data_IF_658569748733
#
_entry.id   IF_658569748733
#
_cell.length_a   1.000
_cell.length_b   1.000
_cell.length_c   1.000
_cell.angle_alpha   90.00
_cell.angle_beta   90.00
_cell.angle_gamma   90.00
#
_symmetry.space_group_name_H-M   'P 1'
#
loop_
_entity.id
_entity.type
_entity.pdbx_description
1 polymer ?
#
# COMPACT_ATOMS: atom_id res chain seq x y z
N UNK A 1 -39.17 -67.33 15.65
CA UNK A 1 -39.23 -66.16 16.46
C UNK A 1 -38.11 -65.28 16.33
N UNK A 2 -38.06 -64.94 15.41
CA UNK A 2 -37.67 -63.03 15.90
C UNK A 2 -36.22 -62.77 16.32
N UNK A 3 -35.12 -63.24 15.22
CA UNK A 3 -33.86 -62.32 15.47
C UNK A 3 -33.84 -61.33 14.41
N UNK A 4 -33.71 -59.93 14.38
CA UNK A 4 -32.85 -59.12 13.67
C UNK A 4 -32.65 -57.86 14.25
N UNK A 5 -31.50 -57.97 14.97
CA UNK A 5 -30.59 -57.12 14.87
C UNK A 5 -30.73 -55.96 14.44
N UNK A 6 -30.70 -54.30 14.70
CA UNK A 6 -30.42 -53.96 13.38
C UNK A 6 -28.34 -53.73 13.41
N UNK A 7 -28.17 -54.09 12.29
CA UNK A 7 -26.45 -53.72 12.02
C UNK A 7 -26.75 -52.36 11.33
N UNK A 8 -26.33 -50.95 12.41
CA UNK A 8 -26.20 -49.85 12.50
C UNK A 8 -25.03 -49.88 11.26
N UNK A 9 -24.57 -49.82 10.35
CA UNK A 9 -23.38 -49.79 9.71
C UNK A 9 -23.81 -47.95 9.42
N UNK A 10 -22.93 -47.32 10.40
CA UNK A 10 -22.70 -46.27 10.35
C UNK A 10 -21.45 -45.84 9.24
N UNK A 11 -22.07 -45.81 8.26
CA UNK A 11 -20.89 -45.08 7.39
C UNK A 11 -20.08 -44.04 7.89
N UNK A 12 -18.93 -44.71 7.85
CA UNK A 12 -17.80 -43.60 8.58
C UNK A 12 -17.60 -42.69 7.57
N UNK A 13 -17.76 -41.61 7.32
CA UNK A 13 -17.36 -40.60 6.43
C UNK A 13 -16.10 -40.23 6.79
N UNK A 14 -15.79 -40.89 5.81
CA UNK A 14 -13.96 -40.49 5.37
C UNK A 14 -14.17 -39.04 4.53
N UNK A 15 -14.11 -38.02 5.50
CA UNK A 15 -13.76 -36.65 5.20
C UNK A 15 -12.60 -36.61 4.62
N UNK A 16 -12.49 -36.82 2.86
CA UNK A 16 -11.25 -36.82 2.46
C UNK A 16 -10.19 -35.02 2.35
N UNK A 17 -9.06 -35.63 2.73
CA UNK A 17 -7.93 -34.51 2.84
C UNK A 17 -8.39 -33.53 1.63
N UNK A 18 -8.73 -33.90 0.65
CA UNK A 18 -9.08 -32.82 -0.47
C UNK A 18 -10.05 -31.57 -0.21
N UNK A 19 -11.09 -31.94 0.56
CA UNK A 19 -12.00 -31.32 0.78
C UNK A 19 -11.93 -30.27 1.55
N UNK A 20 -10.75 -30.46 2.50
CA UNK A 20 -10.23 -29.38 3.66
C UNK A 20 -9.07 -28.36 3.07
N UNK A 21 -8.39 -29.15 2.00
CA UNK A 21 -8.02 -28.25 0.93
C UNK A 21 -8.67 -27.41 0.37
N UNK A 22 -9.58 -27.68 -0.16
CA UNK A 22 -10.59 -27.10 -1.11
C UNK A 22 -11.57 -25.55 -0.31
N UNK A 23 -11.78 -26.19 1.15
CA UNK A 23 -12.08 -25.22 1.61
C UNK A 23 -11.17 -24.01 2.45
N UNK A 24 -10.31 -24.60 2.29
CA UNK A 24 -8.99 -23.20 2.71
C UNK A 24 -9.21 -22.45 1.59
N UNK A 25 -8.34 -23.35 0.23
CA UNK A 25 -8.83 -22.21 -0.80
C UNK A 25 -9.80 -21.59 -1.22
N UNK A 26 -11.01 -22.35 -0.99
CA UNK A 26 -12.25 -21.12 -1.42
C UNK A 26 -12.19 -19.91 -0.17
N UNK A 27 -11.86 -19.82 0.90
CA UNK A 27 -11.57 -19.40 1.87
C UNK A 27 -10.72 -17.52 1.84
N UNK A 28 -9.57 -18.36 0.88
CA UNK A 28 -7.94 -17.48 0.72
C UNK A 28 -8.75 -16.70 -0.12
N UNK A 29 -9.03 -16.95 -1.02
CA UNK A 29 -9.26 -16.34 -2.54
C UNK A 29 -10.14 -14.52 -2.52
N UNK A 30 -11.57 -14.80 -1.87
CA UNK A 30 -12.18 -13.65 -1.76
C UNK A 30 -11.97 -12.78 -0.59
N UNK A 31 -10.75 -12.95 0.61
CA UNK A 31 -10.79 -11.88 1.19
C UNK A 31 -9.57 -10.80 0.32
N UNK A 32 -8.98 -11.62 -0.72
CA UNK A 32 -7.72 -10.91 -1.76
C UNK A 32 -8.47 -9.67 -2.46
N UNK A 33 -10.13 -10.16 -3.24
CA UNK A 33 -10.70 -9.50 -3.84
C UNK A 33 -11.61 -8.40 -3.41
N UNK A 34 -11.74 -7.78 -2.05
CA UNK A 34 -12.58 -7.27 -1.37
C UNK A 34 -12.06 -5.66 -0.83
N UNK A 35 -10.79 -5.58 -1.20
CA UNK A 35 -10.07 -4.26 -0.54
C UNK A 35 -9.83 -3.61 -1.84
N UNK A 36 -10.99 -3.62 -3.02
CA UNK A 36 -11.29 -2.65 -4.03
C UNK A 36 -11.93 -1.31 -3.15
N UNK A 37 -11.07 -0.57 -2.62
CA UNK A 37 -11.59 0.90 -2.09
C UNK A 37 -12.54 1.76 -3.04
N UNK A 38 -13.16 2.44 -2.69
CA UNK A 38 -14.30 2.82 -3.71
C UNK A 38 -14.06 4.36 -2.94
N UNK A 39 -13.33 5.08 -2.40
CA UNK A 39 -13.40 5.91 -1.94
C UNK A 39 -13.27 7.17 -3.04
N UNK A 40 -14.29 8.25 -3.30
CA UNK A 40 -14.60 9.13 -3.87
C UNK A 40 -13.40 10.35 -2.91
N UNK A 41 -11.86 10.03 -3.54
CA UNK A 41 -11.16 10.71 -2.28
C UNK A 41 -10.95 11.94 -2.96
N UNK A 42 -10.99 12.98 -1.95
CA UNK A 42 -11.26 14.67 -2.03
C UNK A 42 -9.54 15.27 -2.49
N UNK A 43 -8.90 14.73 -3.12
CA UNK A 43 -7.37 14.99 -4.18
C UNK A 43 -7.17 16.42 -4.31
N UNK A 44 -5.96 16.52 -4.57
CA UNK A 44 -6.02 18.13 -4.71
C UNK A 44 -4.72 17.84 -6.00
N UNK A 45 -4.69 18.98 -7.16
CA UNK A 45 -3.94 18.64 -8.39
C UNK A 45 -4.39 19.97 -9.05
N UNK A 46 -2.32 20.20 -8.49
CA UNK A 46 -1.60 21.96 -9.36
C UNK A 46 -2.38 21.66 -10.80
N UNK A 47 -3.07 21.87 -11.41
CA UNK A 47 -3.28 22.30 -12.68
C UNK A 47 -2.37 23.08 -13.73
N UNK A 48 -2.38 24.22 -12.94
CA UNK A 48 -1.52 25.65 -14.17
C UNK A 48 -1.22 26.18 -13.07
N UNK A 49 0.12 27.25 -13.40
CA UNK A 49 0.54 28.30 -13.13
C UNK A 49 1.05 29.92 -13.82
N UNK A 50 0.43 31.05 -13.60
CA UNK A 50 0.38 32.21 -14.61
C UNK A 50 1.26 32.92 -13.24
N UNK A 51 2.28 33.43 -14.07
CA UNK A 51 2.78 35.53 -13.69
C UNK A 51 2.19 36.49 -13.82
N UNK A 52 2.14 37.20 -13.55
CA UNK A 52 1.37 38.75 -13.44
C UNK A 52 2.13 39.39 -12.79
N UNK A 53 3.33 40.19 -13.37
CA UNK A 53 4.19 40.79 -12.54
C UNK A 53 4.95 40.36 -11.86
N UNK A 54 4.98 40.21 -10.44
CA UNK A 54 5.57 39.84 -9.71
C UNK A 54 4.73 38.81 -8.50
N UNK A 55 3.59 38.63 -8.92
CA UNK A 55 2.51 37.55 -8.50
C UNK A 55 2.35 36.65 -8.98
N UNK A 56 2.21 35.32 -8.37
CA UNK A 56 2.40 34.03 -9.23
C UNK A 56 0.29 33.43 -9.06
N UNK A 57 -0.26 33.34 -10.00
CA UNK A 57 -1.76 32.72 -9.46
C UNK A 57 -1.28 31.15 -10.09
N UNK A 58 -1.70 30.54 -9.31
CA UNK A 58 -2.25 29.07 -9.26
C UNK A 58 -3.51 28.49 -9.49
N UNK A 59 -3.98 27.41 -9.88
CA UNK A 59 -5.26 26.76 -10.49
C UNK A 59 -4.67 25.55 -9.77
N UNK A 60 -5.55 24.89 -8.68
CA UNK A 60 -5.52 23.86 -8.15
C UNK A 60 -6.88 23.18 -8.62
N UNK A 61 -7.27 21.63 -8.80
CA UNK A 61 -8.39 21.21 -9.36
C UNK A 61 -8.19 20.17 -8.16
N UNK A 62 -9.58 19.89 -8.10
CA UNK A 62 -9.88 18.62 -6.83
C UNK A 62 -10.61 17.45 -7.32
N UNK A 63 -10.56 16.65 -6.76
CA UNK A 63 -11.39 15.15 -7.22
C UNK A 63 -13.15 15.46 -7.60
N UNK A 64 -13.91 16.75 -7.30
CA UNK A 64 -15.04 16.82 -8.16
C UNK A 64 -14.44 17.71 -9.45
N UNK A 65 -13.51 18.18 -9.78
CA UNK A 65 -13.03 18.71 -10.73
C UNK A 65 -13.30 20.58 -9.94
N UNK A 66 -13.90 20.65 -9.07
CA UNK A 66 -13.88 22.55 -8.44
C UNK A 66 -12.41 22.56 -8.50
N UNK A 67 -12.35 23.94 -9.14
CA UNK A 67 -11.26 24.89 -9.34
C UNK A 67 -10.99 25.36 -8.34
N UNK A 68 -10.04 25.67 -7.19
CA UNK A 68 -9.48 26.42 -6.63
C UNK A 68 -8.19 27.47 -7.04
N UNK A 69 -8.01 28.65 -7.13
CA UNK A 69 -7.51 29.57 -7.48
C UNK A 69 -6.27 30.03 -6.26
N UNK A 70 -4.95 30.32 -5.77
CA UNK A 70 -4.05 30.32 -5.22
C UNK A 70 -3.05 31.28 -5.70
N UNK A 71 -2.79 32.10 -4.96
CA UNK A 71 -1.87 34.00 -5.12
C UNK A 71 -0.99 33.52 -4.11
N UNK A 72 0.51 33.68 -4.85
CA UNK A 72 1.66 33.87 -4.24
C UNK A 72 2.23 35.40 -4.55
N UNK A 73 2.95 35.99 -3.67
CA UNK A 73 3.21 37.24 -3.86
C UNK A 73 5.04 37.12 -3.61
N UNK A 74 5.37 36.01 -3.37
CA UNK A 74 7.08 35.55 -2.67
C UNK A 74 7.28 34.58 -3.82
N UNK A 75 7.20 34.45 -4.88
CA UNK A 75 7.81 33.47 -6.02
C UNK A 75 7.18 31.94 -5.63
N UNK A 76 6.17 31.89 -5.26
CA UNK A 76 5.50 30.85 -5.06
C UNK A 76 6.09 30.00 -3.30
N UNK A 77 6.62 30.93 -2.32
CA UNK A 77 7.21 30.37 -1.26
C UNK A 77 5.84 30.68 0.04
N UNK A 78 4.96 31.58 -0.35
CA UNK A 78 3.35 31.23 0.56
C UNK A 78 2.64 31.23 -0.64
N UNK A 79 1.50 30.67 0.15
CA UNK A 79 0.04 31.05 -1.03
C UNK A 79 -1.01 31.43 -0.16
N UNK A 80 -2.11 32.21 -0.55
CA UNK A 80 -3.49 32.35 -0.03
C UNK A 80 -4.45 31.88 -0.78
N UNK A 81 -5.26 31.96 -0.60
CA UNK A 81 -6.77 31.64 -1.50
C UNK A 81 -6.47 33.31 -2.48
N UNK A 82 -7.13 33.07 -3.48
CA UNK A 82 -7.47 34.58 -4.34
C UNK A 82 -9.22 35.13 -3.85
N UNK A 83 -8.61 36.19 -2.97
CA UNK A 83 -10.17 37.12 -2.82
C UNK A 83 -11.14 36.85 -3.87
N UNK A 84 -12.56 37.35 -3.62
CA UNK A 84 -13.46 37.23 -4.98
C UNK A 84 -13.23 38.88 -5.30
N UNK A 85 -12.65 38.69 -6.67
CA UNK A 85 -12.49 39.84 -7.75
C UNK A 85 -10.81 39.82 -8.12
N UNK A 86 -10.06 39.42 -7.22
CA UNK A 86 -8.56 39.05 -7.56
C UNK A 86 -8.00 38.25 -8.68
N UNK A 87 -9.38 37.53 -8.79
CA UNK A 87 -9.22 36.07 -9.89
C UNK A 87 -9.40 36.89 -11.43
N UNK A 88 -9.47 37.95 -11.32
CA UNK A 88 -9.76 38.95 -12.47
C UNK A 88 -10.81 38.00 -13.95
N UNK A 89 -11.69 37.82 -13.28
CA UNK A 89 -13.14 37.63 -14.22
C UNK A 89 -12.36 38.92 -15.51
N UNK A 90 -11.71 37.90 -16.23
CA UNK A 90 -11.64 38.35 -17.86
C UNK A 90 -13.09 37.73 -18.44
N UNK A 91 -14.12 38.31 -17.91
CA UNK A 91 -15.51 38.30 -18.17
C UNK A 91 -15.62 36.80 -19.02
N UNK A 92 -15.35 36.00 -18.71
CA UNK A 92 -15.54 34.30 -19.63
C UNK A 92 -16.72 33.76 -18.54
N UNK A 93 -17.77 34.34 -17.65
CA UNK A 93 -18.86 33.53 -17.23
C UNK A 93 -20.27 33.23 -18.59
N UNK A 94 -19.59 33.36 -19.65
CA UNK A 94 -20.21 32.51 -20.85
C UNK A 94 -19.69 30.55 -20.85
N UNK A 95 -20.63 30.64 -20.14
CA UNK A 95 -21.03 29.04 -20.29
C UNK A 95 -20.89 28.11 -21.89
N UNK A 96 -20.69 29.31 -22.70
CA UNK A 96 -20.62 28.74 -24.18
C UNK A 96 -19.93 28.50 -25.10
N UNK A 97 -19.34 27.12 -24.76
CA UNK A 97 -18.97 26.14 -25.38
C UNK A 97 -17.57 26.44 -26.59
N UNK A 98 -16.89 27.51 -25.74
CA UNK A 98 -15.44 27.71 -27.01
C UNK A 98 -14.09 26.90 -26.32
N UNK A 99 -14.26 25.67 -27.45
CA UNK A 99 -13.17 24.28 -27.29
C UNK A 99 -11.92 25.01 -27.05
N UNK A 100 -11.49 26.65 -27.48
CA UNK A 100 -10.37 27.47 -27.27
C UNK A 100 -9.86 27.07 -25.56
N UNK A 101 -9.61 25.99 -25.26
CA UNK A 101 -8.19 25.91 -24.18
C UNK A 101 -7.56 26.62 -24.16
N UNK A 102 -7.07 27.94 -23.63
CA UNK A 102 -5.74 28.56 -23.73
C UNK A 102 -5.29 27.77 -23.36
N UNK A 103 -4.16 27.35 -24.28
CA UNK A 103 -2.82 26.34 -23.68
C UNK A 103 -1.98 26.76 -22.39
N UNK A 104 -1.96 26.28 -21.47
CA UNK A 104 -1.28 26.31 -20.16
C UNK A 104 0.29 26.46 -20.43
N UNK A 105 0.68 28.13 -19.97
CA UNK A 105 2.14 28.30 -20.22
C UNK A 105 2.95 26.90 -19.71
N UNK A 106 3.63 26.31 -20.59
CA UNK A 106 4.75 25.15 -20.75
C UNK A 106 5.88 25.69 -20.99
N UNK A 107 6.31 26.91 -20.98
CA UNK A 107 7.70 27.53 -21.29
C UNK A 107 7.64 29.02 -20.75
N UNK A 108 8.37 30.04 -20.37
CA UNK A 108 8.35 30.76 -19.58
C UNK A 108 10.11 31.24 -19.75
N UNK A 109 10.20 32.52 -19.93
CA UNK A 109 11.34 33.08 -19.99
C UNK A 109 11.84 34.33 -18.65
N UNK A 110 13.08 33.91 -18.11
CA UNK A 110 13.23 35.39 -17.25
C UNK A 110 13.02 36.67 -17.69
N UNK A 111 12.33 37.40 -16.67
CA UNK A 111 11.83 39.06 -17.36
C UNK A 111 13.09 39.76 -17.75
N UNK A 112 14.32 39.54 -16.68
CA UNK A 112 15.56 40.72 -16.67
C UNK A 112 16.26 39.49 -17.86
N UNK A 113 16.24 38.39 -18.10
CA UNK A 113 17.40 38.01 -18.92
C UNK A 113 16.48 37.09 -19.77
N UNK A 114 16.01 37.56 -20.91
CA UNK A 114 15.08 36.58 -22.54
C UNK A 114 16.03 35.54 -22.51
N UNK A 115 17.23 35.33 -22.88
CA UNK A 115 17.83 34.32 -23.48
C UNK A 115 17.64 33.08 -22.10
N UNK A 116 17.19 33.19 -21.08
CA UNK A 116 17.29 32.03 -19.62
C UNK A 116 15.58 31.83 -19.58
N UNK A 117 15.70 30.42 -19.87
CA UNK A 117 14.12 30.37 -20.36
C UNK A 117 14.38 28.89 -19.78
N UNK A 118 12.78 28.45 -18.92
CA UNK A 118 12.44 27.15 -18.69
C UNK A 118 11.46 26.57 -19.75
N UNK A 119 11.13 25.34 -19.45
CA UNK A 119 9.97 24.65 -19.82
C UNK A 119 9.53 23.69 -19.21
N UNK A 120 8.57 22.77 -18.93
CA UNK A 120 8.34 21.45 -18.29
C UNK A 120 8.15 20.18 -19.53
N UNK A 121 8.61 19.16 -18.75
CA UNK A 121 8.48 17.86 -19.91
C UNK A 121 7.43 17.04 -19.75
N UNK A 122 6.25 16.74 -20.30
CA UNK A 122 4.92 16.20 -20.33
C UNK A 122 5.18 15.26 -20.18
N UNK A 123 4.12 14.57 -18.62
CA UNK A 123 4.57 12.87 -18.31
C UNK A 123 5.71 12.94 -17.60
N UNK A 124 6.42 13.64 -17.31
CA UNK A 124 7.70 13.59 -16.02
C UNK A 124 7.15 14.56 -15.48
N UNK A 125 7.83 14.38 -14.21
CA UNK A 125 8.01 15.57 -12.94
C UNK A 125 9.10 16.06 -13.47
N UNK A 126 9.52 17.40 -14.44
CA UNK A 126 10.97 17.39 -15.04
C UNK A 126 10.68 18.51 -15.31
N UNK A 127 11.73 19.84 -15.29
CA UNK A 127 12.02 21.13 -16.03
C UNK A 127 13.36 21.36 -16.41
N UNK A 128 13.24 21.42 -18.12
CA UNK A 128 14.57 22.00 -18.01
C UNK A 128 14.86 23.40 -18.64
N UNK A 129 16.00 23.92 -18.49
CA UNK A 129 16.50 24.94 -18.72
C UNK A 129 16.90 25.46 -19.31
N UNK A 130 17.20 26.45 -20.30
CA UNK A 130 18.12 27.30 -21.04
C UNK A 130 18.46 28.46 -21.17
N UNK A 131 20.22 29.41 -21.52
CA UNK A 131 20.79 30.20 -20.79
C UNK A 131 21.07 30.90 -22.45
N UNK A 132 20.52 30.26 -23.46
CA UNK A 132 21.44 30.42 -25.04
C UNK A 132 19.81 30.70 -25.97
N UNK A 133 18.94 31.04 -25.08
CA UNK A 133 17.38 31.42 -26.07
C UNK A 133 17.04 29.76 -26.46
N UNK A 134 17.03 28.67 -26.26
CA UNK A 134 16.36 27.49 -26.09
C UNK A 134 17.69 27.15 -27.29
N UNK A 135 18.76 27.19 -27.58
CA UNK A 135 19.51 26.75 -28.68
C UNK A 135 20.44 24.76 -27.80
N UNK A 136 20.03 24.84 -26.69
CA UNK A 136 20.36 24.26 -26.13
C UNK A 136 19.73 23.96 -24.53
N UNK A 137 19.07 22.23 -24.20
CA UNK A 137 18.27 22.56 -23.15
C UNK A 137 19.32 21.54 -21.97
N UNK A 138 18.86 21.93 -20.77
CA UNK A 138 19.65 20.50 -19.63
C UNK A 138 18.89 20.56 -18.32
N UNK A 139 18.44 19.52 -17.75
CA UNK A 139 17.73 19.39 -16.97
C UNK A 139 18.11 20.28 -15.49
N UNK A 140 17.19 21.25 -15.47
CA UNK A 140 17.07 21.89 -13.98
C UNK A 140 16.90 21.26 -12.90
N UNK A 141 15.57 20.65 -12.86
CA UNK A 141 14.71 19.47 -12.08
C UNK A 141 14.33 18.41 -12.38
N UNK A 142 14.03 17.37 -11.54
CA UNK A 142 13.23 16.42 -11.75
C UNK A 142 13.58 15.49 -10.90
N UNK A 143 12.14 14.99 -10.72
CA UNK A 143 11.93 13.50 -10.19
C UNK A 143 12.54 12.63 -11.05
N UNK A 144 13.12 11.60 -11.07
CA UNK A 144 13.49 10.11 -11.57
C UNK A 144 12.10 9.54 -11.74
N UNK A 145 12.02 9.09 -12.88
CA UNK A 145 11.18 8.30 -13.35
C UNK A 145 10.50 7.00 -12.41
N UNK A 146 11.74 6.03 -11.71
CA UNK A 146 11.65 5.25 -10.92
C UNK A 146 10.99 5.98 -9.07
N UNK A 147 11.45 6.77 -9.06
CA UNK A 147 10.84 7.44 -8.13
C UNK A 147 9.14 8.13 -8.17
N UNK A 148 9.15 8.41 -9.24
CA UNK A 148 7.98 8.69 -9.46
C UNK A 148 6.97 7.67 -9.06
N UNK A 149 7.34 6.68 -9.73
CA UNK A 149 6.52 5.15 -9.96
C UNK A 149 6.44 5.08 -8.27
N UNK A 150 7.31 5.14 -7.97
CA UNK A 150 7.52 5.03 -6.01
C UNK A 150 6.50 6.10 -5.05
N UNK A 151 6.54 7.32 -5.55
CA UNK A 151 5.18 8.38 -5.08
C UNK A 151 3.52 7.97 -5.80
N UNK A 152 3.98 7.55 -6.57
CA UNK A 152 2.64 7.15 -7.29
C UNK A 152 1.87 5.63 -6.07
N UNK A 153 2.52 5.14 -5.89
CA UNK A 153 2.18 3.94 -5.36
C UNK A 153 1.31 4.31 -3.99
N UNK A 154 1.52 5.45 -3.20
CA UNK A 154 0.73 6.68 -1.89
C UNK A 154 -0.33 7.12 -2.34
N UNK A 155 -0.53 7.49 -3.64
CA UNK A 155 -2.15 7.78 -4.21
C UNK A 155 -2.30 6.40 -4.84
N UNK A 156 -4.18 5.86 -4.05
CA UNK A 156 -4.59 4.81 -3.94
C UNK A 156 -5.12 4.84 -5.58
N UNK A 157 -5.41 6.39 -5.62
CA UNK A 157 -6.67 6.64 -6.29
C UNK A 157 -5.78 7.33 -7.73
N UNK A 158 -4.71 7.00 -8.17
CA UNK A 158 -4.22 7.77 -8.65
C UNK A 158 -4.35 7.47 -10.63
N UNK A 159 -4.77 6.56 -10.75
CA UNK A 159 -4.79 5.78 -12.34
C UNK A 159 -3.36 6.33 -12.72
N UNK A 160 -3.07 6.57 -13.97
CA UNK A 160 -2.26 6.92 -14.78
C UNK A 160 -0.78 7.69 -14.44
N UNK A 161 0.40 7.12 -13.78
CA UNK A 161 1.01 8.48 -13.17
C UNK A 161 1.59 9.42 -14.18
N UNK A 162 1.81 9.22 -15.67
CA UNK A 162 2.69 10.20 -16.56
C UNK A 162 1.22 11.22 -16.78
N UNK A 163 -0.08 10.85 -16.51
CA UNK A 163 -0.85 12.11 -16.42
C UNK A 163 -1.29 12.62 -15.07
N UNK A 164 -1.42 12.28 -13.99
CA UNK A 164 -1.52 12.80 -12.50
C UNK A 164 -0.33 13.42 -12.01
N UNK A 165 1.24 12.49 -12.27
CA UNK A 165 2.48 13.28 -11.80
C UNK A 165 3.34 13.32 -12.43
N UNK A 166 2.79 14.62 -13.29
CA UNK A 166 3.48 15.53 -14.45
C UNK A 166 3.52 16.85 -14.33
N UNK A 167 4.65 17.72 -14.47
CA UNK A 167 4.68 18.93 -14.77
C UNK A 167 3.72 19.07 -15.83
N UNK A 168 2.93 20.53 -15.53
CA UNK A 168 2.04 20.43 -16.61
C UNK A 168 1.97 22.09 -17.22
N UNK A 169 2.41 22.83 -16.20
CA UNK A 169 2.40 24.24 -16.10
C UNK A 169 3.45 24.88 -15.73
N UNK A 170 4.32 26.24 -15.60
CA UNK A 170 5.06 27.04 -15.33
C UNK A 170 5.01 28.08 -15.62
N UNK A 171 5.32 29.27 -14.37
CA UNK A 171 5.36 30.61 -14.01
C UNK A 171 7.13 30.87 -13.89
N UNK A 172 7.13 31.93 -14.51
CA UNK A 172 8.72 32.36 -14.15
C UNK A 172 8.43 34.17 -14.08
N UNK A 173 8.51 34.36 -12.69
CA UNK A 173 7.98 35.57 -12.03
C UNK A 173 9.69 36.54 -11.93
N UNK A 174 9.66 37.87 -11.33
CA UNK A 174 11.12 38.51 -11.75
C UNK A 174 10.58 38.54 -9.77
N UNK A 175 11.83 38.81 -8.78
CA UNK A 175 11.85 38.84 -7.50
C UNK A 175 12.96 39.30 -7.20
N UNK A 176 13.25 40.04 -6.14
CA UNK A 176 14.22 41.01 -5.44
C UNK A 176 15.86 39.80 -5.69
N UNK A 177 16.59 40.25 -6.53
CA UNK A 177 18.20 39.52 -6.34
C UNK A 177 17.69 38.61 -8.10
N UNK A 178 16.74 38.39 -8.81
CA UNK A 178 16.46 37.49 -9.49
C UNK A 178 15.12 37.25 -10.05
N UNK A 179 14.99 36.15 -10.12
CA UNK A 179 13.96 35.23 -10.83
C UNK A 179 13.58 34.05 -9.82
N UNK A 180 11.63 33.94 -9.97
CA UNK A 180 11.39 32.47 -9.20
C UNK A 180 10.84 32.07 -10.33
N UNK A 181 10.60 30.31 -10.07
CA UNK A 181 10.06 29.54 -11.13
C UNK A 181 9.27 28.88 -9.80
N UNK A 182 8.02 28.81 -10.65
CA UNK A 182 6.97 27.75 -10.14
C UNK A 182 6.41 26.69 -11.45
N UNK A 183 6.37 25.30 -10.68
CA UNK A 183 5.39 24.56 -11.67
C UNK A 183 4.84 23.76 -10.84
N UNK A 184 3.51 23.41 -11.70
CA UNK A 184 2.27 22.75 -11.36
C UNK A 184 2.76 21.40 -11.66
N UNK A 185 2.98 20.45 -10.83
CA UNK A 185 3.19 19.00 -10.75
C UNK A 185 2.04 18.17 -10.48
N UNK A 186 0.96 18.59 -11.02
CA UNK A 186 -0.48 17.92 -11.09
C UNK A 186 -0.68 17.18 -9.54
N UNK A 187 -0.81 15.92 -9.04
CA UNK A 187 -1.10 15.77 -7.75
C UNK A 187 0.43 15.67 -7.03
N UNK A 188 1.53 16.17 -7.04
CA UNK A 188 2.58 16.33 -6.13
C UNK A 188 2.81 17.31 -5.98
N UNK A 189 1.63 18.82 -6.24
CA UNK A 189 1.86 19.94 -5.45
C UNK A 189 2.62 20.72 -6.77
N UNK A 190 3.20 21.91 -5.82
CA UNK A 190 4.39 22.74 -6.98
C UNK A 190 5.89 22.47 -6.53
N UNK A 191 6.82 22.57 -7.78
CA UNK A 191 7.93 22.89 -7.16
C UNK A 191 8.50 24.34 -7.58
N UNK A 192 9.26 24.90 -6.70
CA UNK A 192 9.55 26.35 -6.80
C UNK A 192 11.12 26.47 -6.40
N UNK A 193 11.41 26.85 -7.57
CA UNK A 193 13.20 27.53 -7.75
C UNK A 193 13.55 28.57 -6.98
N UNK A 194 14.15 29.14 -6.12
CA UNK A 194 13.98 30.02 -5.41
C UNK A 194 14.80 31.05 -6.02
N UNK A 195 15.32 32.59 -5.62
CA UNK A 195 16.36 33.25 -6.17
C UNK A 195 17.98 33.01 -6.32
N UNK A 196 18.35 31.93 -5.16
CA UNK A 196 19.44 31.26 -5.17
C UNK A 196 19.45 29.61 -6.03
N UNK A 197 18.75 29.55 -6.65
CA UNK A 197 18.68 28.78 -7.82
C UNK A 197 18.67 27.04 -6.89
N UNK A 198 17.90 27.14 -5.72
CA UNK A 198 17.63 25.57 -4.60
C UNK A 198 16.18 25.68 -5.02
N UNK A 199 15.59 24.49 -5.91
CA UNK A 199 14.41 23.63 -6.07
C UNK A 199 14.04 23.30 -4.81
N UNK A 200 12.50 23.30 -4.24
CA UNK A 200 11.56 23.03 -2.98
C UNK A 200 10.52 22.35 -3.64
N UNK A 201 10.30 21.26 -3.06
CA UNK A 201 8.84 20.46 -2.99
C UNK A 201 8.02 21.23 -2.22
N UNK A 202 6.69 21.42 -3.14
CA UNK A 202 5.56 21.99 -1.88
C UNK A 202 4.45 21.19 -2.33
N UNK A 203 3.48 20.64 -1.55
CA UNK A 203 2.59 19.98 -1.53
C UNK A 203 1.31 21.14 -1.19
N UNK A 204 0.11 20.29 -1.57
CA UNK A 204 -1.30 21.75 -0.66
C UNK A 204 -1.26 21.80 0.76
N UNK A 205 -1.56 22.99 0.62
CA UNK A 205 -2.09 23.31 2.35
C UNK A 205 -2.70 24.40 2.51
N UNK A 206 -3.39 24.83 3.52
CA UNK A 206 -5.07 25.66 3.50
C UNK A 206 -4.63 26.72 3.88
N UNK A 207 -5.75 27.37 3.39
CA UNK A 207 -5.82 29.15 3.73
C UNK A 207 -5.77 29.78 4.24
N UNK A 208 -5.03 30.93 4.55
CA UNK A 208 -5.35 32.22 5.17
C UNK A 208 -6.46 32.94 5.32
N UNK A 209 -7.37 32.96 6.36
CA UNK A 209 -8.96 33.79 6.39
C UNK A 209 -8.60 35.37 6.61
N UNK A 210 -9.00 36.05 5.14
CA UNK A 210 -8.78 37.31 5.11
C UNK A 210 -9.16 38.02 6.66
N UNK A 211 -9.76 37.85 6.80
CA UNK A 211 -10.86 38.72 8.57
C UNK A 211 -9.93 38.22 9.65
N UNK A 212 -8.94 37.77 9.37
CA UNK A 212 -7.51 37.52 10.63
C UNK A 212 -8.98 36.77 12.08
N UNK A 213 -9.97 36.49 11.40
CA UNK A 213 -10.52 35.18 12.64
C UNK A 213 -10.26 34.06 12.46
N UNK A 214 -8.95 33.05 13.06
CA UNK A 214 -9.66 32.04 12.72
C UNK A 214 -10.51 31.58 13.46
N UNK A 215 -10.64 30.60 12.46
CA UNK A 215 -11.47 29.45 12.71
C UNK A 215 -10.83 28.74 13.36
N UNK A 216 -10.78 28.85 14.56
CA UNK A 216 -9.79 27.53 15.50
C UNK A 216 -8.60 27.32 15.74
N UNK A 217 -7.94 28.41 16.75
CA UNK A 217 -6.50 27.84 17.07
C UNK A 217 -5.28 27.54 16.07
N UNK A 218 -5.33 27.89 14.61
CA UNK A 218 -3.86 27.69 14.03
C UNK A 218 -3.46 28.72 12.70
N UNK A 219 -3.28 30.26 13.20
CA UNK A 219 -2.82 30.93 12.62
C UNK A 219 -1.24 31.01 12.12
N UNK A 220 -1.38 31.30 11.01
CA UNK A 220 0.17 30.69 9.93
C UNK A 220 0.15 29.22 9.93
N UNK A 221 -0.56 28.81 9.14
CA UNK A 221 -0.67 27.54 8.65
C UNK A 221 0.48 27.36 7.50
N UNK A 222 1.34 26.42 8.32
CA UNK A 222 3.27 26.33 7.06
C UNK A 222 2.33 25.29 6.23
N UNK A 223 2.97 25.67 4.61
CA UNK A 223 3.28 25.30 3.54
C UNK A 223 3.57 24.06 3.82
N UNK A 224 2.71 22.52 3.90
CA UNK A 224 2.86 21.54 3.84
C UNK A 224 4.09 20.75 2.87
N UNK A 225 5.17 20.37 3.63
CA UNK A 225 5.86 20.05 2.61
C UNK A 225 5.37 18.62 1.60
N UNK A 226 5.95 19.04 0.42
CA UNK A 226 5.65 17.66 -0.62
C UNK A 226 5.88 16.25 0.03
N UNK A 227 5.12 15.22 0.21
CA UNK A 227 5.24 14.20 0.72
C UNK A 227 6.84 13.60 0.38
N UNK A 228 7.63 13.47 1.16
CA UNK A 228 9.15 12.94 0.96
C UNK A 228 9.24 12.45 -0.40
N UNK A 229 10.07 12.26 -0.90
CA UNK A 229 10.33 11.17 -1.95
C UNK A 229 11.11 10.37 -1.60
N UNK A 230 12.21 10.66 -0.49
CA UNK A 230 13.34 9.70 0.09
C UNK A 230 12.99 8.41 0.98
N UNK A 231 11.04 8.51 1.35
CA UNK A 231 10.70 7.83 2.27
C UNK A 231 10.60 6.76 1.81
N UNK A 232 12.06 5.37 1.99
CA UNK A 232 12.03 4.13 2.63
C UNK A 232 10.50 3.59 2.69
N UNK A 233 9.48 3.79 3.15
CA UNK A 233 8.40 3.65 3.57
C UNK A 233 8.20 1.90 4.11
N UNK A 234 9.19 1.78 4.74
CA UNK A 234 8.80 0.33 5.80
C UNK A 234 7.41 0.45 5.53
N UNK A 235 6.56 1.50 5.68
CA UNK A 235 4.79 1.64 6.43
C UNK A 235 4.24 1.25 5.02
N UNK A 236 4.92 1.13 3.76
CA UNK A 236 4.40 0.45 2.56
C UNK A 236 4.17 -0.57 2.46
N UNK A 237 5.42 -1.25 2.96
CA UNK A 237 5.65 -2.73 2.97
C UNK A 237 5.25 -3.76 3.93
N UNK A 238 4.60 -3.16 5.25
CA UNK A 238 4.45 -3.81 6.17
C UNK A 238 2.81 -4.06 6.71
N UNK A 239 1.46 -3.96 5.61
CA UNK A 239 0.95 -4.52 5.42
C UNK A 239 1.24 -5.88 4.94
N UNK A 240 1.59 -6.13 3.98
CA UNK A 240 2.00 -7.61 2.84
C UNK A 240 3.56 -8.32 3.91
N UNK A 241 3.83 -7.50 4.82
CA UNK A 241 5.11 -8.52 5.70
C UNK A 241 4.08 -9.04 6.67
N UNK A 242 2.98 -8.44 6.94
CA UNK A 242 2.30 -8.28 8.26
C UNK A 242 1.41 -10.07 7.32
N UNK A 243 0.79 -9.95 6.03
CA UNK A 243 -0.02 -11.43 5.32
C UNK A 243 1.02 -11.88 5.20
N UNK A 244 2.37 -11.84 4.89
CA UNK A 244 3.08 -13.48 4.88
C UNK A 244 3.64 -13.60 5.77
N UNK A 245 3.46 -12.80 7.28
CA UNK A 245 3.74 -13.54 8.88
C UNK A 245 2.42 -14.57 8.58
N UNK A 246 1.22 -13.93 8.42
CA UNK A 246 -0.18 -15.03 8.14
C UNK A 246 0.02 -16.14 7.83
N UNK A 247 0.30 -16.29 6.19
CA UNK A 247 0.23 -17.25 5.73
C UNK A 247 1.72 -18.18 6.19
N UNK A 248 2.16 -18.06 6.68
CA UNK A 248 3.46 -18.92 7.62
C UNK A 248 2.63 -19.08 8.55
N UNK A 249 1.86 -18.80 9.66
CA UNK A 249 1.14 -19.24 10.91
C UNK A 249 0.23 -20.29 10.70
N UNK A 250 -0.56 -19.91 9.57
CA UNK A 250 -1.86 -20.14 8.85
C UNK A 250 -1.62 -21.80 8.48
N UNK A 251 -0.23 -22.03 7.97
CA UNK A 251 0.26 -23.40 7.57
C UNK A 251 1.03 -24.18 8.72
N UNK A 252 1.59 -23.38 9.80
CA UNK A 252 1.56 -24.43 11.04
C UNK A 252 0.38 -24.66 11.37
N UNK A 253 -0.39 -24.16 11.57
CA UNK A 253 -1.53 -24.62 12.52
C UNK A 253 -2.30 -25.64 11.89
N UNK A 254 -2.56 -25.39 10.27
CA UNK A 254 -3.31 -26.16 9.75
C UNK A 254 -2.57 -27.76 9.76
N UNK A 255 -1.67 -27.60 9.45
CA UNK A 255 -0.24 -28.85 9.39
C UNK A 255 -0.79 -29.32 10.54
N UNK A 256 -0.28 -28.56 11.68
CA UNK A 256 -0.10 -29.35 13.57
C UNK A 256 -2.30 -29.78 13.70
N UNK A 257 -2.89 -29.18 13.36
CA UNK A 257 -4.23 -29.35 13.42
C UNK A 257 -4.53 -30.92 12.31
N UNK A 258 -4.38 -31.25 11.40
CA UNK A 258 -3.99 -32.12 10.74
C UNK A 258 -3.34 -33.36 11.22
N UNK A 259 -2.57 -33.01 11.86
CA UNK A 259 -1.81 -34.49 13.14
C UNK A 259 -2.62 -34.43 14.19
N UNK A 260 -3.06 -33.97 14.51
CA UNK A 260 -4.17 -33.66 16.07
C UNK A 260 -5.43 -34.10 15.92
N UNK A 261 -6.00 -34.29 15.24
CA UNK A 261 -7.59 -34.05 14.83
C UNK A 261 -7.96 -35.35 15.18
N UNK A 262 -7.50 -36.27 15.20
CA UNK A 262 -7.90 -37.63 15.91
C UNK A 262 -7.87 -37.65 17.53
N UNK A 263 -6.80 -36.98 18.01
CA UNK A 263 -6.27 -37.62 19.12
C UNK A 263 -6.61 -36.47 20.35
N UNK A 264 -7.76 -35.20 19.81
CA UNK A 264 -7.38 -34.32 20.59
C UNK A 264 -8.66 -32.79 20.00
N UNK A 265 -9.91 -33.50 19.23
CA UNK A 265 -10.60 -32.62 18.73
C UNK A 265 -10.71 -31.30 19.49
N UNK A 266 -11.11 -30.96 20.53
CA UNK A 266 -11.48 -30.05 21.31
C UNK A 266 -10.21 -29.00 21.65
N UNK A 267 -8.88 -29.64 22.07
CA UNK A 267 -7.68 -28.92 22.07
C UNK A 267 -7.57 -28.35 20.80
N UNK A 268 -7.22 -28.97 19.58
CA UNK A 268 -6.92 -28.43 18.21
C UNK A 268 -7.88 -27.39 17.62
N UNK A 269 -9.05 -27.41 17.67
CA UNK A 269 -9.67 -26.38 17.87
C UNK A 269 -9.75 -25.00 18.58
N UNK A 270 -9.24 -25.10 19.69
CA UNK A 270 -9.02 -23.53 20.55
C UNK A 270 -7.50 -23.28 20.08
N UNK A 271 -6.64 -23.72 19.70
CA UNK A 271 -5.40 -23.67 19.19
C UNK A 271 -5.51 -22.94 17.78
N UNK A 272 -6.75 -23.86 17.09
CA UNK A 272 -6.53 -23.07 15.38
C UNK A 272 -7.44 -21.77 15.59
N UNK A 273 -8.68 -21.50 16.57
CA UNK A 273 -9.34 -20.77 17.16
C UNK A 273 -8.52 -18.77 17.40
N UNK A 274 -7.26 -19.76 17.97
CA UNK A 274 -6.78 -18.57 18.35
C UNK A 274 -5.53 -17.80 16.92
N UNK A 275 -5.43 -18.84 16.52
CA UNK A 275 -4.73 -18.57 15.19
C UNK A 275 -5.77 -17.85 14.16
N UNK A 276 -6.41 -18.02 14.10
CA UNK A 276 -7.26 -17.72 13.15
C UNK A 276 -8.00 -16.15 14.20
N UNK A 277 -8.24 -16.06 15.58
CA UNK A 277 -8.58 -14.68 15.89
C UNK A 277 -7.19 -13.34 15.41
N UNK A 278 -6.29 -14.06 16.12
CA UNK A 278 -4.88 -13.57 16.07
C UNK A 278 -4.14 -13.23 14.68
N UNK A 279 -4.95 -13.85 13.64
CA UNK A 279 -4.72 -13.36 12.56
C UNK A 279 -5.62 -11.95 12.13
N UNK A 280 -6.97 -12.39 12.40
CA UNK A 280 -7.95 -11.06 11.91
C UNK A 280 -7.18 -9.95 13.02
N UNK A 281 -6.55 -9.97 14.19
CA UNK A 281 -6.32 -8.98 14.98
C UNK A 281 -5.27 -8.47 14.39
N UNK A 282 -4.04 -8.52 13.95
CA UNK A 282 -3.08 -8.37 13.45
C UNK A 282 -3.38 -7.90 11.62
N UNK A 283 -3.47 -8.77 11.50
CA UNK A 283 -4.24 -7.74 9.87
C UNK A 283 -5.33 -6.58 9.65
N UNK A 284 -5.91 -6.35 11.08
CA UNK A 284 -6.80 -5.40 11.43
C UNK A 284 -6.38 -4.16 11.71
N UNK A 285 -4.90 -4.96 12.68
CA UNK A 285 -3.76 -3.44 13.04
C UNK A 285 -2.74 -3.13 11.99
N UNK A 286 -2.41 -4.39 11.04
CA UNK A 286 -1.48 -3.78 9.90
C UNK A 286 -2.43 -2.96 8.36
N UNK A 287 -3.47 -2.82 8.59
CA UNK A 287 -4.48 -2.04 7.37
C UNK A 287 -4.84 -0.98 8.65
N UNK A 288 -5.18 -0.90 9.39
CA UNK A 288 -5.36 0.27 10.80
C UNK A 288 -4.41 1.28 10.72
N UNK A 289 -2.88 1.15 10.73
CA UNK A 289 -1.88 1.32 10.51
C UNK A 289 -1.55 2.68 9.57
N UNK A 290 -2.79 2.78 8.79
CA UNK A 290 -2.67 3.83 7.20
C UNK A 290 -3.20 5.11 8.05
N UNK A 291 -4.42 5.03 8.81
CA UNK A 291 -5.27 6.17 8.23
C UNK A 291 -5.32 6.67 9.88
N UNK A 292 -4.34 6.16 11.06
CA UNK A 292 -5.34 6.85 12.44
C UNK A 292 -4.25 6.66 13.39
N UNK A 293 -3.75 8.05 14.17
CA UNK A 293 -3.03 7.89 15.13
C UNK A 293 -2.79 6.07 15.92
N UNK A 294 -1.54 5.81 15.90
CA UNK A 294 -0.87 4.67 15.59
C UNK A 294 -0.98 3.95 16.59
N UNK A 295 -1.72 3.87 18.10
CA UNK A 295 -1.78 3.67 19.25
C UNK A 295 -2.68 1.96 18.94
N UNK A 296 -3.80 2.48 18.59
CA UNK A 296 -4.90 1.11 18.64
C UNK A 296 -3.87 0.16 17.43
N UNK A 297 -3.93 0.55 16.07
CA UNK A 297 -3.78 -0.58 15.13
C UNK A 297 -2.20 -1.39 15.42
N UNK A 298 -1.57 -0.53 16.09
CA UNK A 298 -0.18 -0.86 16.23
C UNK A 298 -0.25 -2.16 17.72
N UNK A 299 -1.12 -1.82 18.62
CA UNK A 299 -1.71 -3.10 19.87
C UNK A 299 -2.23 -3.54 19.00
N UNK A 300 -3.38 -3.65 17.97
CA UNK A 300 -3.84 -5.17 17.70
C UNK A 300 -3.15 -5.81 16.78
N UNK A 301 -2.14 -5.18 15.83
CA UNK A 301 -0.89 -6.11 15.11
C UNK A 301 0.34 -7.18 16.42
N UNK A 302 0.48 -5.98 17.82
CA UNK A 302 1.35 -7.37 18.74
C UNK A 302 0.43 -7.73 19.27
N UNK A 303 -0.90 -7.61 19.66
CA UNK A 303 -1.91 -8.55 20.52
C UNK A 303 -1.90 -10.08 18.97
N UNK A 304 -2.36 -9.54 18.10
CA UNK A 304 -2.98 -10.79 17.02
C UNK A 304 -1.70 -11.60 16.79
N UNK A 305 -0.45 -11.12 16.42
CA UNK A 305 1.33 -11.92 16.57
C UNK A 305 1.35 -12.85 17.49
N UNK A 306 0.79 -12.18 19.00
CA UNK A 306 0.89 -13.04 20.35
C UNK A 306 -0.02 -14.25 20.81
N UNK A 307 -1.31 -13.54 20.06
CA UNK A 307 -2.36 -14.76 20.02
C UNK A 307 -2.08 -15.79 19.24
N UNK A 308 -1.58 -15.44 17.56
CA UNK A 308 -1.25 -16.37 16.97
C UNK A 308 0.24 -17.44 17.21
N UNK A 309 1.19 -16.65 17.84
CA UNK A 309 2.54 -17.45 18.15
C UNK A 309 1.74 -18.27 19.46
N UNK A 310 1.10 -18.10 20.43
CA UNK A 310 0.68 -18.72 21.61
C UNK A 310 -0.14 -20.47 20.69
N UNK A 311 -1.03 -19.96 19.91
CA UNK A 311 -1.62 -20.92 18.82
C UNK A 311 -0.79 -22.07 18.55
N UNK A 312 0.00 -21.46 17.96
CA UNK A 312 0.97 -22.22 17.26
C UNK A 312 1.82 -23.03 17.87
N UNK A 313 2.31 -22.50 19.27
CA UNK A 313 2.70 -23.10 19.97
C UNK A 313 2.51 -24.27 20.81
N UNK A 314 1.43 -23.60 21.32
CA UNK A 314 0.41 -24.99 21.92
C UNK A 314 0.11 -26.12 21.33
N UNK A 315 -0.29 -26.18 19.78
CA UNK A 315 -0.52 -27.15 19.13
C UNK A 315 0.99 -27.80 18.68
N UNK A 316 1.82 -27.27 18.83
CA UNK A 316 3.21 -27.83 18.57
C UNK A 316 3.36 -28.56 19.94
N UNK A 317 3.40 -28.14 21.42
CA UNK A 317 3.50 -28.62 22.20
C UNK A 317 2.11 -29.77 22.68
N UNK A 318 1.53 -29.97 22.32
CA UNK A 318 0.11 -30.78 22.13
C UNK A 318 0.66 -32.00 21.40
N UNK A 319 1.23 -31.64 20.22
CA UNK A 319 1.65 -32.50 19.35
C UNK A 319 2.62 -33.68 19.98
N UNK A 320 3.91 -32.86 20.39
CA UNK A 320 5.03 -33.59 20.72
C UNK A 320 4.70 -34.30 22.18
N UNK A 321 3.66 -33.85 23.21
CA UNK A 321 3.82 -34.22 24.33
C UNK A 321 2.75 -35.43 24.24
N UNK A 322 1.59 -35.49 23.15
CA UNK A 322 0.84 -36.87 22.99
C UNK A 322 1.65 -37.90 22.00
N UNK A 323 2.91 -37.57 21.96
CA UNK A 323 3.38 -38.81 20.84
C UNK A 323 3.11 -38.86 19.68
N UNK A 324 1.44 -37.75 19.22
CA UNK A 324 1.15 -38.08 18.05
C UNK A 324 1.47 -37.55 16.22
N UNK A 325 2.90 -36.99 16.70
CA UNK A 325 3.60 -36.82 15.48
C UNK A 325 4.94 -37.27 16.43
N UNK A 326 5.73 -38.08 15.16
CA UNK A 326 7.17 -37.81 15.38
C UNK A 326 7.91 -36.22 15.41
N UNK A 327 8.81 -36.41 16.55
CA UNK A 327 9.08 -35.02 16.34
C UNK A 327 9.88 -34.24 14.54
N UNK A 328 10.70 -35.42 14.00
CA UNK A 328 10.85 -34.82 12.81
C UNK A 328 9.95 -34.28 11.66
N UNK A 329 8.81 -34.54 12.03
CA UNK A 329 7.54 -34.13 10.76
C UNK A 329 7.23 -32.96 11.15
N UNK A 330 6.74 -32.37 13.00
CA UNK A 330 6.58 -31.02 13.48
C UNK A 330 7.87 -30.19 13.40
N UNK A 331 8.54 -30.76 13.82
CA UNK A 331 10.10 -29.68 12.80
C UNK A 331 9.94 -29.10 11.73
N UNK A 332 10.11 -30.27 10.30
CA UNK A 332 9.87 -30.38 9.11
C UNK A 332 8.93 -28.84 8.68
N UNK A 333 7.69 -28.50 9.18
CA UNK A 333 6.65 -28.45 9.21
C UNK A 333 6.38 -26.97 9.47
N UNK A 334 7.18 -26.80 11.11
CA UNK A 334 8.19 -24.95 11.76
C UNK A 334 8.70 -24.85 10.15
N UNK A 335 9.94 -25.63 9.73
CA UNK A 335 10.98 -24.79 9.14
C UNK A 335 10.09 -24.50 7.89
N UNK A 336 9.24 -25.83 7.25
CA UNK A 336 8.29 -24.91 6.23
C UNK A 336 8.11 -23.24 6.43
N UNK A 337 6.99 -23.53 7.12
CA UNK A 337 6.68 -21.96 7.58
C UNK A 337 7.42 -20.80 7.82
N UNK A 338 7.91 -21.16 8.56
CA UNK A 338 9.76 -19.74 8.41
C UNK A 338 9.76 -19.62 7.36
N UNK A 339 10.84 -21.05 6.37
CA UNK A 339 11.06 -20.19 5.32
C UNK A 339 9.79 -19.45 4.41
N UNK A 340 8.50 -19.87 4.44
CA UNK A 340 7.76 -18.95 3.60
C UNK A 340 7.48 -17.64 3.69
N UNK A 341 7.23 -17.86 5.13
CA UNK A 341 7.31 -16.12 5.92
C UNK A 341 7.98 -15.25 5.23
N UNK A 342 9.35 -15.68 5.68
CA UNK A 342 11.07 -15.17 5.27
C UNK A 342 10.43 -15.08 3.56
N UNK A 343 10.42 -15.71 2.73
CA UNK A 343 10.46 -15.77 1.53
C UNK A 343 9.39 -14.36 1.25
N UNK A 344 8.87 -14.57 1.53
CA UNK A 344 7.27 -13.71 0.83
C UNK A 344 7.40 -11.88 1.63
N UNK A 345 7.93 -12.30 2.58
CA UNK A 345 8.82 -10.83 3.28
C UNK A 345 9.61 -10.34 2.33
N UNK A 346 10.82 -11.15 2.00
CA UNK A 346 11.47 -11.31 0.42
C UNK A 346 10.87 -10.18 -0.74
N UNK A 347 9.54 -11.24 -0.94
CA UNK A 347 9.38 -10.71 -1.91
C UNK A 347 8.75 -9.34 -2.22
N UNK A 348 8.07 -9.10 -1.26
CA UNK A 348 7.45 -7.43 -0.59
C UNK A 348 8.58 -6.69 -0.71
N UNK A 349 9.57 -7.10 0.03
CA UNK A 349 11.12 -6.30 0.14
C UNK A 349 11.84 -5.86 -0.87
N UNK A 350 11.70 -6.72 -2.13
CA UNK A 350 12.19 -6.45 -3.84
C UNK A 350 10.90 -5.39 -4.49
N UNK A 351 9.84 -5.83 -3.94
CA UNK A 351 8.55 -4.54 -4.25
C UNK A 351 8.87 -3.28 -4.17
N UNK A 352 9.39 -3.75 -2.34
CA UNK A 352 9.64 -1.76 -1.96
C UNK A 352 10.75 -1.04 -2.48
N UNK A 353 11.69 -1.96 -2.57
CA UNK A 353 12.80 -1.57 -3.67
C UNK A 353 12.09 -1.53 -5.15
N UNK A 354 11.07 -1.11 -5.70
CA UNK A 354 10.83 -1.33 -6.89
C UNK A 354 11.08 -2.10 -8.29
N UNK A 355 11.96 -3.04 -7.91
CA UNK A 355 12.47 -3.89 -9.14
C UNK A 355 11.28 -4.96 -9.05
N UNK A 356 10.16 -5.08 -8.83
CA UNK A 356 9.18 -5.85 -9.17
C UNK A 356 8.03 -5.03 -8.91
N UNK A 357 6.99 -5.29 -9.87
CA UNK A 357 5.09 -4.31 -9.95
C UNK A 357 4.92 -5.30 -8.70
N UNK A 358 3.76 -4.60 -7.81
CA UNK A 358 3.22 -5.17 -6.63
C UNK A 358 2.43 -6.58 -7.17
N UNK A 359 1.53 -6.42 -8.46
CA UNK A 359 1.39 -7.51 -9.02
C UNK A 359 1.61 -8.75 -9.14
N UNK A 360 3.20 -8.70 -9.28
CA UNK A 360 3.92 -9.78 -9.42
C UNK A 360 4.46 -10.40 -8.27
N UNK A 361 4.68 -9.60 -7.42
CA UNK A 361 5.03 -9.87 -5.66
C UNK A 361 3.77 -10.21 -5.03
N UNK A 362 2.86 -9.87 -5.28
CA UNK A 362 1.52 -10.64 -4.84
C UNK A 362 1.50 -12.01 -5.28
N UNK A 363 1.41 -11.91 -6.50
CA UNK A 363 1.06 -13.72 -6.82
C UNK A 363 2.38 -14.53 -6.69
N UNK A 364 3.79 -13.73 -6.92
CA UNK A 364 4.61 -14.76 -6.02
C UNK A 364 4.61 -15.43 -4.96
N UNK A 365 4.14 -14.02 -3.98
CA UNK A 365 3.90 -14.48 -2.69
C UNK A 365 2.69 -15.48 -2.20
N UNK A 366 1.73 -15.38 -3.07
CA UNK A 366 0.53 -16.23 -3.25
C UNK A 366 0.76 -17.68 -3.51
N UNK A 367 1.86 -17.92 -4.40
CA UNK A 367 1.81 -18.88 -5.07
C UNK A 367 2.98 -19.67 -4.41
N UNK A 368 4.01 -19.19 -3.62
CA UNK A 368 4.86 -19.50 -2.67
C UNK A 368 4.22 -19.98 -1.24
N UNK A 369 3.01 -19.37 -0.70
CA UNK A 369 2.15 -19.53 0.13
C UNK A 369 1.41 -21.34 0.24
N UNK A 370 1.08 -21.15 -1.29
CA UNK A 370 0.32 -22.49 -2.18
C UNK A 370 1.05 -23.79 -2.16
N UNK A 371 2.23 -23.63 -2.31
CA UNK A 371 3.17 -24.61 -2.31
C UNK A 371 3.68 -24.93 -1.04
N UNK A 372 3.77 -23.95 -0.19
CA UNK A 372 4.31 -24.43 0.71
C UNK A 372 3.31 -24.88 1.62
N UNK A 373 1.72 -24.88 1.75
CA UNK A 373 1.11 -25.69 2.39
C UNK A 373 0.82 -26.85 1.64
N UNK A 374 0.88 -27.27 0.34
CA UNK A 374 0.86 -28.71 -0.05
C UNK A 374 2.02 -29.36 -0.08
N UNK A 375 3.07 -29.07 0.55
CA UNK A 375 4.26 -29.41 0.72
C UNK A 375 3.88 -29.90 2.35
N UNK A 376 3.72 -29.09 3.33
CA UNK A 376 3.51 -29.04 4.61
C UNK A 376 2.22 -30.58 4.52
N UNK A 377 1.22 -30.14 3.88
CA UNK A 377 0.16 -31.73 3.95
C UNK A 377 0.47 -32.48 3.41
N UNK A 378 1.69 -32.63 2.01
CA UNK A 378 2.03 -33.99 1.88
C UNK A 378 2.97 -34.54 2.78
N UNK A 379 4.00 -33.93 3.39
CA UNK A 379 4.47 -34.33 4.36
C UNK A 379 4.01 -35.09 5.33
N UNK A 380 2.91 -34.38 6.19
CA UNK A 380 2.51 -34.53 7.54
C UNK A 380 1.06 -36.12 7.12
N UNK A 381 0.85 -36.32 5.86
CA UNK A 381 0.31 -37.21 5.11
C UNK A 381 1.14 -38.37 4.63
N UNK A 382 2.22 -38.36 4.44
CA UNK A 382 3.10 -39.08 3.95
C UNK A 382 4.04 -39.89 4.75
N UNK A 383 4.06 -39.10 6.50
CA UNK A 383 4.73 -39.59 7.33
C UNK A 383 3.90 -40.14 8.82
N UNK A 384 2.57 -40.90 7.98
CA UNK A 384 2.11 -41.45 8.47
C UNK A 384 2.01 -42.97 8.99
N UNK A 385 2.58 -43.27 10.15
CA UNK A 385 3.31 -44.56 10.78
C UNK A 385 2.02 -45.23 10.09
N UNK A 386 2.25 -46.28 9.56
CA UNK A 386 1.45 -47.44 9.15
C UNK A 386 1.34 -47.89 10.66
N UNK A 387 -0.02 -47.86 10.96
CA UNK A 387 0.19 -48.65 12.17
C UNK A 387 -0.17 -50.16 11.69
N UNK A 388 0.61 -50.54 11.83
CA UNK A 388 1.15 -52.38 11.02
C UNK A 388 0.09 -52.64 12.22
N UNK A 389 -0.74 -54.15 11.79
CA UNK A 389 -1.53 -54.44 12.40
C UNK A 389 -1.15 -55.60 13.46
N UNK A 390 -0.51 -54.80 14.50
CA UNK A 390 -0.44 -55.76 15.59
C UNK A 390 -1.38 -56.13 16.64
N UNK A 391 -2.85 -56.09 15.97
CA UNK A 391 -3.92 -56.79 15.68
C UNK A 391 -4.04 -58.27 15.29
N UNK A 392 -3.29 -58.66 14.85
CA UNK A 392 -3.06 -59.56 13.89
C UNK A 392 -2.61 -60.96 14.76
N UNK A 393 -1.50 -60.82 15.77
CA UNK A 393 -0.64 -61.54 16.07
C UNK A 393 -1.20 -61.83 17.94
N UNK A 394 -2.43 -62.01 18.16
CA UNK A 394 -3.27 -62.19 19.37
C UNK A 394 -2.84 -63.80 19.52
N UNK A 395 -2.31 -64.38 20.79
CA UNK A 395 -1.64 -65.83 20.68
C UNK A 395 -3.20 -66.82 21.08
N UNK A 396 -4.77 -66.36 20.08
CA UNK A 396 -5.42 -67.25 19.90
C UNK A 396 -5.87 -68.24 19.09
N UNK A 397 -4.94 -68.15 17.93
CA UNK A 397 -5.07 -69.40 16.96
C UNK A 397 -4.69 -71.02 17.32
N UNK A 398 -4.14 -71.42 18.23
CA UNK A 398 -4.36 -72.51 18.94
C UNK A 398 -4.94 -72.87 20.30
N UNK A 399 -6.56 -72.67 20.51
CA UNK A 399 -7.40 -73.26 20.93
C UNK A 399 -8.79 -74.12 20.41
#
# INVERSE_FOLDING_TARGET
>A
MHDTGPTSRLARIRAHPLAIVALAVLFLVPVAWLGADTSDENFSEAVSVVGSGTQIVAVESNGSGAKHRRISADGGLTWRDAAPGETGETGGTGETGGTGATAEPTQSCAPDKPEHCYRVVPGHLRVEETVNGGASWWIAWSVPDDERRRLARRYGDLGEPAKHLSSRSLAVVAVPGGHAVVVANGRDGYAVRAQDGRWTRTGFGTTVDPTGKTAGKTAGKEVRPAPPIEGRSARDAAPQMVAGLFAGLMVVAVAGCAGMFRVARWTAAGALALVGVGGLLALAGGFGWRDTNAVLPVLLLVVGLLAGLAGAYGVLVLATRRRAVRTVPAVLVGVVGVAVATADAGVFAVWAHGAVGYRSAAYSAQLLAVLALVAAVTLVTRWRPRIRDAESSGPYAER
#
